data_IF_477990849187
#
_entry.id   IF_477990849187
#
_cell.length_a   1.000
_cell.length_b   1.000
_cell.length_c   1.000
_cell.angle_alpha   90.00
_cell.angle_beta   90.00
_cell.angle_gamma   90.00
#
_symmetry.space_group_name_H-M   'P 1'
#
loop_
_entity.id
_entity.type
_entity.pdbx_description
1 polymer ?
#
# COMPACT_ATOMS: atom_id res chain seq x y z
N UNK A 1 9.16 23.08 -25.97
CA UNK A 1 7.77 23.57 -25.03
C UNK A 1 7.67 21.95 -24.47
N UNK A 2 8.12 21.74 -23.27
CA UNK A 2 7.70 20.55 -22.99
C UNK A 2 6.87 20.78 -21.69
N UNK A 3 5.30 20.04 -21.31
CA UNK A 3 4.79 20.41 -20.57
C UNK A 3 4.86 19.53 -19.64
N UNK A 4 5.37 20.55 -18.39
CA UNK A 4 5.52 19.70 -17.19
C UNK A 4 4.39 18.53 -16.21
N UNK A 5 4.92 17.52 -16.52
CA UNK A 5 3.42 16.62 -15.44
C UNK A 5 4.00 17.13 -14.17
N UNK A 6 2.50 17.34 -13.40
CA UNK A 6 1.65 17.34 -11.85
C UNK A 6 1.58 16.12 -11.31
N UNK A 7 2.82 16.08 -10.26
CA UNK A 7 2.81 15.15 -9.32
C UNK A 7 1.10 14.66 -9.02
N UNK A 8 0.61 13.32 -8.28
CA UNK A 8 -0.69 12.99 -7.73
C UNK A 8 -0.91 13.61 -7.09
N UNK A 9 0.25 14.38 -5.64
CA UNK A 9 0.23 14.95 -4.40
C UNK A 9 -0.14 16.75 -4.85
N UNK A 10 0.19 17.02 -6.47
CA UNK A 10 -0.67 18.55 -6.58
C UNK A 10 -1.47 18.86 -6.45
N UNK A 11 -2.54 17.95 -6.97
CA UNK A 11 -3.79 17.73 -7.22
C UNK A 11 -4.82 17.65 -6.48
N UNK A 12 -4.50 17.08 -5.19
CA UNK A 12 -4.82 17.63 -3.95
C UNK A 12 -5.17 18.04 -2.71
N UNK A 13 -4.13 19.45 -3.27
CA UNK A 13 -4.18 20.65 -2.64
C UNK A 13 -4.80 21.71 -2.49
N UNK A 14 -5.60 21.81 -4.11
CA UNK A 14 -6.41 22.97 -4.82
C UNK A 14 -7.55 22.66 -4.57
N UNK A 15 -8.34 22.08 -3.78
CA UNK A 15 -10.06 21.47 -3.43
C UNK A 15 -10.58 22.77 -2.35
N UNK A 16 -10.38 22.90 -1.94
CA UNK A 16 -10.67 24.04 -1.12
C UNK A 16 -10.96 25.74 -0.65
N UNK A 17 -10.34 25.95 -2.01
CA UNK A 17 -10.29 27.73 -1.79
C UNK A 17 -10.48 28.57 -3.24
N UNK A 18 -12.00 28.83 -3.68
CA UNK A 18 -12.65 29.51 -4.37
C UNK A 18 -13.41 29.55 -4.80
N UNK A 19 -14.68 30.05 -3.64
CA UNK A 19 -16.07 30.50 -4.90
C UNK A 19 -16.60 31.60 -4.13
N UNK A 20 -16.54 33.07 -4.48
CA UNK A 20 -17.28 34.40 -4.56
C UNK A 20 -16.54 34.84 -6.15
N UNK A 21 -17.53 35.33 -7.07
CA UNK A 21 -17.65 36.35 -7.82
C UNK A 21 -18.25 36.36 -8.92
N UNK A 22 -19.57 36.38 -9.10
CA UNK A 22 -20.12 36.53 -10.33
C UNK A 22 -19.82 37.75 -11.21
N UNK A 23 -19.72 37.14 -12.70
CA UNK A 23 -19.93 38.12 -13.68
C UNK A 23 -20.61 37.25 -14.59
N UNK A 24 -21.41 37.59 -15.23
CA UNK A 24 -22.12 37.64 -16.52
C UNK A 24 -21.09 37.97 -17.91
N UNK A 25 -21.42 38.06 -19.11
CA UNK A 25 -22.69 37.68 -19.97
C UNK A 25 -21.67 37.41 -21.12
N UNK A 26 -22.44 36.25 -22.00
CA UNK A 26 -22.62 36.21 -23.75
C UNK A 26 -22.59 35.10 -24.02
N UNK A 27 -23.89 34.34 -24.50
CA UNK A 27 -23.69 33.16 -25.37
C UNK A 27 -23.39 33.24 -26.81
N UNK A 28 -22.39 32.06 -27.12
CA UNK A 28 -22.26 31.71 -28.65
C UNK A 28 -22.78 30.26 -28.81
N UNK A 29 -23.58 30.30 -29.88
CA UNK A 29 -23.41 28.36 -29.75
C UNK A 29 -22.79 28.17 -30.91
N UNK A 30 -22.53 27.11 -30.35
CA UNK A 30 -21.61 26.17 -31.55
C UNK A 30 -20.99 25.18 -31.36
N UNK A 31 -21.81 23.81 -31.24
CA UNK A 31 -20.86 22.70 -31.92
C UNK A 31 -19.59 22.07 -31.77
N UNK A 32 -19.53 21.21 -31.37
CA UNK A 32 -18.63 20.11 -31.54
C UNK A 32 -17.18 20.68 -30.38
N UNK A 33 -16.96 19.69 -29.40
CA UNK A 33 -15.86 19.60 -28.64
C UNK A 33 -15.91 17.97 -28.58
N UNK A 34 -15.23 17.44 -29.36
CA UNK A 34 -14.35 16.20 -28.95
C UNK A 34 -13.25 16.45 -28.14
N UNK A 35 -13.46 15.55 -27.30
CA UNK A 35 -12.37 15.60 -25.99
C UNK A 35 -11.72 15.96 -25.28
N UNK A 36 -12.62 16.58 -23.92
CA UNK A 36 -12.06 16.75 -23.17
C UNK A 36 -11.93 15.78 -22.20
N UNK A 37 -10.59 15.68 -21.50
CA UNK A 37 -10.66 14.51 -20.53
C UNK A 37 -11.31 14.80 -19.19
N UNK A 38 -12.67 13.71 -18.85
CA UNK A 38 -13.44 13.35 -18.15
C UNK A 38 -12.54 13.05 -17.06
N UNK A 39 -12.43 13.64 -15.68
CA UNK A 39 -11.45 13.64 -14.36
C UNK A 39 -12.11 11.92 -14.48
N UNK A 40 -11.05 11.20 -14.17
CA UNK A 40 -11.16 9.59 -13.49
C UNK A 40 -12.36 10.04 -12.78
N UNK A 41 -12.64 10.22 -11.73
CA UNK A 41 -13.63 10.40 -10.50
C UNK A 41 -15.26 10.52 -11.38
N UNK A 42 -14.99 11.68 -12.67
CA UNK A 42 -16.38 11.88 -12.83
C UNK A 42 -16.05 10.85 -14.10
N UNK A 43 -15.47 10.06 -15.38
CA UNK A 43 -16.28 8.72 -15.90
C UNK A 43 -16.14 8.09 -14.68
N UNK A 44 -15.95 7.59 -14.02
CA UNK A 44 -16.52 6.69 -12.69
C UNK A 44 -17.55 6.72 -12.49
N UNK A 45 -18.01 8.00 -12.03
CA UNK A 45 -19.69 8.56 -11.70
C UNK A 45 -20.40 8.19 -12.65
N UNK A 46 -20.15 8.84 -13.83
CA UNK A 46 -21.06 8.20 -15.20
C UNK A 46 -20.87 6.93 -15.85
N UNK A 47 -20.32 6.46 -15.24
CA UNK A 47 -20.29 5.00 -15.99
C UNK A 47 -21.67 4.10 -14.95
N UNK A 48 -22.08 4.78 -13.49
CA UNK A 48 -23.29 4.06 -13.22
C UNK A 48 -24.53 5.13 -12.95
N UNK A 49 -24.15 6.14 -13.85
CA UNK A 49 -25.46 6.60 -14.25
C UNK A 49 -26.81 6.06 -15.16
N UNK A 50 -26.47 5.22 -15.91
CA UNK A 50 -27.42 4.37 -16.42
C UNK A 50 -27.47 3.15 -16.03
N UNK A 51 -27.12 3.02 -15.10
CA UNK A 51 -27.50 1.34 -13.96
C UNK A 51 -28.62 1.55 -13.47
N UNK A 52 -29.93 1.12 -13.92
CA UNK A 52 -31.09 1.15 -13.04
C UNK A 52 -31.29 -0.26 -12.99
N UNK A 53 -31.59 -0.52 -11.08
CA UNK A 53 -31.80 -1.61 -10.70
C UNK A 53 -33.49 -1.94 -10.51
N UNK A 54 -34.22 -0.86 -11.27
CA UNK A 54 -35.68 -0.86 -11.17
C UNK A 54 -36.26 -1.66 -12.80
N UNK A 55 -34.98 -2.31 -13.16
CA UNK A 55 -35.57 -3.13 -14.52
C UNK A 55 -34.96 -4.48 -14.73
N UNK A 56 -34.60 -4.89 -13.18
CA UNK A 56 -34.13 -6.11 -12.54
C UNK A 56 -35.45 -6.57 -11.71
N UNK A 57 -36.95 -6.46 -12.28
CA UNK A 57 -38.38 -7.01 -11.50
C UNK A 57 -38.16 -8.46 -12.27
N UNK A 58 -38.32 -10.21 -11.40
CA UNK A 58 -38.21 -10.91 -12.02
C UNK A 58 -39.51 -11.03 -12.79
N UNK A 59 -39.44 -11.71 -13.55
CA UNK A 59 -40.94 -12.23 -14.81
C UNK A 59 -41.65 -12.97 -13.40
N UNK A 60 -42.84 -12.32 -13.32
CA UNK A 60 -43.89 -13.13 -12.87
C UNK A 60 -44.40 -14.54 -13.32
N UNK A 61 -44.76 -15.76 -12.60
CA UNK A 61 -44.83 -16.56 -12.72
C UNK A 61 -46.39 -16.71 -13.32
N UNK A 62 -46.66 -17.01 -14.63
CA UNK A 62 -48.43 -17.62 -14.60
C UNK A 62 -48.65 -19.32 -14.59
N UNK A 63 -49.22 -19.63 -13.88
CA UNK A 63 -49.79 -20.99 -13.68
C UNK A 63 -51.03 -21.76 -14.71
N UNK A 64 -50.31 -22.15 -15.70
CA UNK A 64 -51.47 -22.97 -16.20
C UNK A 64 -50.88 -24.49 -16.97
N UNK A 65 -50.97 -25.24 -16.35
CA UNK A 65 -52.03 -26.69 -16.96
C UNK A 65 -51.69 -27.86 -16.11
N UNK A 66 -52.78 -27.96 -15.40
CA UNK A 66 -53.69 -29.19 -14.88
C UNK A 66 -53.52 -29.68 -15.97
N UNK A 67 -53.31 -31.31 -16.10
CA UNK A 67 -54.34 -32.44 -15.91
C UNK A 67 -54.78 -33.15 -16.88
N UNK A 68 -54.94 -34.75 -17.13
CA UNK A 68 -55.43 -35.59 -17.01
C UNK A 68 -55.10 -36.96 -18.37
N UNK A 69 -54.29 -37.99 -17.27
CA UNK A 69 -54.27 -39.53 -17.74
C UNK A 69 -55.95 -39.72 -17.53
N UNK A 70 -56.67 -40.42 -18.24
CA UNK A 70 -56.62 -41.43 -19.36
C UNK A 70 -57.91 -42.12 -20.02
N UNK A 71 -57.26 -43.39 -20.69
CA UNK A 71 -58.19 -44.05 -21.21
C UNK A 71 -59.73 -44.03 -21.40
N UNK A 72 -60.67 -44.77 -22.29
CA UNK A 72 -60.26 -46.10 -22.95
C UNK A 72 -61.09 -46.18 -24.57
N UNK A 73 -60.91 -46.97 -25.32
CA UNK A 73 -61.29 -48.15 -26.01
C UNK A 73 -62.80 -48.34 -27.31
N UNK A 74 -62.09 -49.19 -27.83
CA UNK A 74 -63.56 -49.42 -28.62
C UNK A 74 -63.87 -48.86 -29.92
N UNK A 75 -64.41 -49.80 -31.34
CA UNK A 75 -64.45 -50.89 -31.89
C UNK A 75 -64.52 -50.94 -32.80
N UNK A 76 -64.45 -52.10 -34.03
CA UNK A 76 -65.05 -53.10 -34.89
C UNK A 76 -65.11 -52.27 -36.17
N UNK A 77 -64.79 -53.10 -37.44
CA UNK A 77 -65.47 -54.28 -38.14
C UNK A 77 -65.88 -53.24 -39.29
N UNK A 78 -66.09 -53.89 -40.49
CA UNK A 78 -65.40 -55.31 -41.23
C UNK A 78 -65.59 -55.34 -42.74
N UNK A 79 -65.16 -55.95 -43.44
CA UNK A 79 -65.87 -56.45 -44.41
C UNK A 79 -64.68 -56.85 -45.83
N UNK A 80 -65.11 -57.99 -46.46
CA UNK A 80 -64.24 -58.77 -47.11
C UNK A 80 -64.37 -59.05 -48.48
N UNK A 81 -64.72 -60.09 -49.41
CA UNK A 81 -63.03 -60.23 -50.35
C UNK A 81 -63.01 -60.33 -51.63
N UNK A 82 -62.43 -60.59 -52.69
CA UNK A 82 -62.10 -61.57 -53.48
C UNK A 82 -60.85 -61.29 -54.38
N UNK A 83 -60.20 -62.42 -54.85
CA UNK A 83 -60.05 -63.70 -55.02
C UNK A 83 -58.69 -64.70 -55.51
N UNK A 84 -58.72 -65.87 -55.42
CA UNK A 84 -57.37 -66.98 -55.34
C UNK A 84 -56.66 -66.80 -56.51
N UNK A 85 -55.55 -67.26 -56.85
CA UNK A 85 -55.52 -68.68 -57.04
C UNK A 85 -53.87 -68.70 -56.64
N UNK A 86 -53.18 -69.72 -55.77
CA UNK A 86 -52.29 -71.26 -55.87
C UNK A 86 -50.94 -71.01 -56.57
N UNK A 87 -49.92 -71.17 -55.37
CA UNK A 87 -48.55 -71.72 -55.89
C UNK A 87 -47.48 -72.33 -54.90
N UNK A 88 -47.61 -73.03 -54.09
CA UNK A 88 -46.48 -73.68 -53.16
C UNK A 88 -45.28 -73.25 -52.19
N UNK A 89 -45.39 -74.31 -51.56
CA UNK A 89 -45.07 -74.50 -50.22
C UNK A 89 -43.33 -74.20 -50.10
N UNK A 90 -42.61 -73.78 -49.12
CA UNK A 90 -41.93 -74.56 -48.49
C UNK A 90 -41.26 -73.74 -46.88
N UNK A 91 -41.06 -74.48 -46.04
CA UNK A 91 -41.34 -74.34 -44.01
C UNK A 91 -40.27 -73.54 -43.91
N UNK A 92 -40.56 -73.28 -42.60
CA UNK A 92 -40.07 -73.27 -41.23
C UNK A 92 -39.11 -71.98 -41.49
N UNK A 93 -38.97 -70.97 -40.36
CA UNK A 93 -37.96 -71.12 -39.18
C UNK A 93 -38.45 -69.87 -38.34
N UNK A 94 -39.25 -69.54 -37.27
CA UNK A 94 -38.80 -68.40 -36.61
C UNK A 94 -37.51 -67.88 -36.11
N UNK A 95 -37.19 -66.83 -36.67
CA UNK A 95 -36.55 -65.85 -35.49
C UNK A 95 -37.40 -64.13 -34.99
N UNK A 96 -37.62 -64.14 -33.82
CA UNK A 96 -37.96 -62.87 -33.37
C UNK A 96 -36.87 -62.29 -33.37
N UNK A 97 -36.73 -60.91 -33.64
CA UNK A 97 -35.76 -60.08 -33.65
C UNK A 97 -36.68 -59.18 -32.99
N UNK A 98 -36.65 -58.89 -31.50
CA UNK A 98 -36.97 -58.02 -30.82
C UNK A 98 -36.78 -56.44 -31.51
N UNK A 99 -37.93 -55.89 -31.93
CA UNK A 99 -37.74 -54.85 -32.36
C UNK A 99 -38.03 -53.59 -31.44
N UNK A 100 -36.95 -53.21 -30.90
CA UNK A 100 -36.72 -51.63 -30.07
C UNK A 100 -37.72 -50.95 -30.24
N UNK A 101 -38.83 -50.23 -28.81
CA UNK A 101 -39.16 -49.27 -29.06
C UNK A 101 -39.01 -48.01 -29.39
N UNK A 102 -38.34 -47.38 -30.57
CA UNK A 102 -38.23 -46.56 -30.48
C UNK A 102 -39.27 -45.27 -30.79
N UNK A 103 -39.31 -44.59 -29.78
CA UNK A 103 -40.63 -43.29 -29.79
C UNK A 103 -40.13 -42.79 -31.19
N UNK A 104 -41.27 -42.51 -32.54
CA UNK A 104 -41.37 -41.73 -33.20
C UNK A 104 -41.04 -40.59 -33.24
N UNK A 105 -39.94 -39.68 -32.99
CA UNK A 105 -39.39 -38.38 -32.57
C UNK A 105 -40.43 -37.59 -33.75
N UNK A 106 -40.88 -36.99 -33.61
CA UNK A 106 -42.02 -35.69 -34.34
C UNK A 106 -41.03 -35.01 -34.74
N UNK A 107 -40.44 -35.29 -35.83
CA UNK A 107 -39.96 -33.82 -36.47
C UNK A 107 -40.40 -32.50 -37.19
N UNK A 108 -40.54 -31.59 -36.56
CA UNK A 108 -41.63 -30.63 -37.10
C UNK A 108 -40.94 -30.31 -39.08
N UNK A 109 -42.09 -30.15 -39.55
CA UNK A 109 -41.55 -29.77 -41.15
C UNK A 109 -41.03 -28.57 -41.18
N UNK A 110 -39.63 -28.35 -41.38
CA UNK A 110 -38.75 -26.70 -41.71
C UNK A 110 -39.61 -26.09 -42.14
N UNK A 111 -39.26 -24.67 -41.52
CA UNK A 111 -39.75 -23.92 -42.37
C UNK A 111 -39.86 -23.38 -43.40
N UNK A 112 -40.32 -23.10 -44.53
CA UNK A 112 -39.94 -22.82 -46.17
C UNK A 112 -38.43 -21.74 -46.16
N UNK A 113 -38.26 -21.22 -45.11
CA UNK A 113 -37.36 -19.87 -45.38
C UNK A 113 -35.74 -20.97 -45.21
N UNK A 114 -35.97 -21.99 -44.79
CA UNK A 114 -34.97 -22.92 -44.09
C UNK A 114 -34.60 -23.78 -45.45
N UNK A 115 -35.52 -24.17 -45.75
CA UNK A 115 -35.63 -24.98 -47.35
C UNK A 115 -35.12 -23.84 -48.27
N UNK A 116 -35.50 -22.48 -48.61
CA UNK A 116 -35.08 -21.49 -49.23
C UNK A 116 -33.26 -21.47 -49.42
N UNK A 117 -33.02 -21.49 -47.83
CA UNK A 117 -31.48 -21.17 -47.45
C UNK A 117 -30.92 -22.23 -47.69
N UNK A 118 -31.31 -23.61 -47.72
CA UNK A 118 -30.73 -25.21 -47.90
C UNK A 118 -30.31 -24.97 -49.60
N UNK A 119 -31.58 -24.53 -50.11
CA UNK A 119 -31.63 -24.33 -51.64
C UNK A 119 -30.15 -23.31 -52.36
N UNK A 120 -30.37 -22.36 -51.86
CA UNK A 120 -29.27 -21.20 -51.88
C UNK A 120 -27.71 -21.67 -51.86
N UNK A 121 -27.76 -22.47 -50.94
CA UNK A 121 -26.48 -23.15 -50.12
C UNK A 121 -26.40 -24.03 -51.80
N UNK A 122 -26.60 -24.70 -51.85
CA UNK A 122 -26.85 -26.14 -53.03
C UNK A 122 -26.52 -24.76 -54.10
N UNK A 123 -26.98 -23.94 -54.72
CA UNK A 123 -26.83 -23.16 -55.33
C UNK A 123 -25.14 -22.56 -55.77
N UNK A 124 -24.67 -22.46 -54.25
CA UNK A 124 -23.34 -21.74 -53.91
C UNK A 124 -23.60 -20.15 -53.90
N UNK A 125 -24.74 -19.54 -52.93
CA UNK A 125 -24.96 -18.50 -52.71
C UNK A 125 -24.94 -18.35 -51.03
N UNK A 126 -23.40 -17.70 -50.96
CA UNK A 126 -23.34 -17.56 -49.73
C UNK A 126 -24.30 -16.65 -48.89
N UNK A 127 -24.58 -16.71 -47.34
CA UNK A 127 -25.47 -16.19 -46.95
C UNK A 127 -24.80 -15.06 -46.27
N UNK A 128 -25.57 -13.85 -46.02
CA UNK A 128 -24.86 -12.14 -45.62
C UNK A 128 -24.16 -12.86 -44.20
N UNK A 129 -24.37 -13.83 -43.19
CA UNK A 129 -23.28 -14.35 -41.85
C UNK A 129 -22.18 -14.99 -42.43
N UNK A 130 -22.16 -15.94 -43.81
CA UNK A 130 -21.08 -16.63 -44.08
C UNK A 130 -20.18 -15.59 -44.30
N UNK A 131 -20.26 -14.81 -45.26
CA UNK A 131 -19.54 -13.80 -45.80
C UNK A 131 -19.17 -12.72 -44.91
N UNK A 132 -19.35 -12.78 -43.36
CA UNK A 132 -19.43 -11.78 -42.69
C UNK A 132 -18.00 -12.61 -41.50
N UNK A 133 -18.40 -14.03 -42.00
CA UNK A 133 -17.56 -14.32 -40.96
C UNK A 133 -16.80 -15.08 -41.58
N UNK A 134 -16.08 -15.07 -42.91
CA UNK A 134 -15.21 -14.86 -43.71
C UNK A 134 -14.33 -14.33 -43.85
N UNK A 135 -14.75 -13.01 -43.37
CA UNK A 135 -13.93 -11.83 -43.47
C UNK A 135 -13.57 -11.29 -42.39
N UNK A 136 -14.18 -11.49 -41.48
CA UNK A 136 -13.81 -11.66 -39.98
C UNK A 136 -12.31 -12.63 -39.87
N UNK A 137 -12.10 -13.80 -40.17
CA UNK A 137 -11.51 -15.29 -40.32
C UNK A 137 -10.03 -14.27 -41.21
N UNK A 138 -10.74 -13.37 -42.79
CA UNK A 138 -9.73 -12.86 -43.63
C UNK A 138 -8.92 -11.93 -42.63
N UNK A 139 -9.57 -10.89 -41.93
CA UNK A 139 -9.12 -9.79 -40.75
C UNK A 139 -8.13 -10.15 -39.86
N UNK A 140 -8.40 -11.61 -39.24
CA UNK A 140 -7.43 -12.32 -38.73
C UNK A 140 -6.38 -12.75 -38.70
N UNK A 141 -6.19 -13.65 -40.44
CA UNK A 141 -4.91 -14.16 -40.67
C UNK A 141 -4.05 -12.59 -41.35
N UNK A 142 -4.45 -12.09 -41.57
CA UNK A 142 -4.21 -10.30 -41.75
C UNK A 142 -3.42 -10.02 -40.30
N UNK A 143 -3.60 -9.78 -39.38
CA UNK A 143 -3.62 -9.45 -38.37
C UNK A 143 -2.23 -10.44 -37.54
N UNK A 144 -2.62 -11.57 -37.49
CA UNK A 144 -1.79 -12.58 -37.03
C UNK A 144 -0.64 -12.25 -38.09
N UNK A 145 -0.60 -12.53 -39.53
CA UNK A 145 0.70 -12.31 -40.52
C UNK A 145 1.59 -10.99 -40.06
N UNK A 146 0.95 -9.54 -39.83
CA UNK A 146 1.28 -8.61 -39.48
C UNK A 146 2.24 -8.57 -37.88
N UNK A 147 1.60 -9.63 -37.08
CA UNK A 147 2.37 -9.73 -36.01
C UNK A 147 3.59 -10.83 -36.08
N UNK A 148 3.05 -11.77 -36.79
CA UNK A 148 4.44 -12.52 -37.16
C UNK A 148 5.52 -11.64 -37.97
N UNK A 149 5.73 -10.55 -38.49
CA UNK A 149 6.38 -9.81 -38.93
C UNK A 149 7.04 -8.79 -37.67
N UNK A 150 6.38 -8.48 -36.91
CA UNK A 150 7.20 -7.85 -35.74
C UNK A 150 8.12 -8.81 -34.91
N UNK A 151 9.07 -8.65 -35.35
CA UNK A 151 10.36 -9.06 -34.80
C UNK A 151 10.26 -8.65 -32.97
N UNK A 152 10.04 -9.42 -31.83
CA UNK A 152 9.98 -9.02 -30.73
C UNK A 152 10.94 -8.63 -30.48
N UNK A 153 11.59 -7.41 -30.01
CA UNK A 153 12.58 -6.76 -29.25
C UNK A 153 12.07 -5.80 -28.08
N UNK A 154 13.31 -5.72 -27.25
CA UNK A 154 13.08 -5.37 -25.67
C UNK A 154 12.68 -3.67 -26.30
N UNK A 155 11.98 -3.24 -25.05
CA UNK A 155 12.06 -1.65 -25.27
C UNK A 155 13.57 -1.42 -24.71
N UNK A 156 13.60 -0.19 -25.67
CA UNK A 156 14.84 0.13 -24.89
C UNK A 156 15.11 0.64 -23.51
N UNK A 157 15.83 1.02 -23.03
CA UNK A 157 15.81 1.47 -21.46
C UNK A 157 15.37 2.90 -21.24
N UNK A 158 14.41 3.37 -20.56
CA UNK A 158 14.15 4.64 -20.80
C UNK A 158 15.00 5.67 -20.10
N UNK A 159 15.08 6.87 -20.84
CA UNK A 159 15.88 7.65 -21.17
C UNK A 159 16.51 8.16 -19.45
N UNK A 160 16.49 8.16 -18.55
CA UNK A 160 15.93 8.59 -17.31
C UNK A 160 17.41 7.92 -16.65
N UNK A 161 17.29 6.51 -16.67
CA UNK A 161 18.50 5.51 -16.48
C UNK A 161 19.59 5.67 -17.02
N UNK A 162 19.98 6.85 -18.16
CA UNK A 162 21.16 7.29 -18.59
C UNK A 162 21.39 8.45 -17.95
N UNK A 163 20.80 8.81 -17.43
CA UNK A 163 20.93 10.41 -17.13
C UNK A 163 21.66 10.29 -15.83
N UNK A 164 22.57 10.60 -15.11
CA UNK A 164 23.17 11.37 -14.24
C UNK A 164 21.87 11.87 -12.67
N UNK A 165 21.03 11.38 -12.60
CA UNK A 165 20.20 12.59 -11.92
C UNK A 165 20.22 12.76 -10.19
N UNK A 166 21.46 12.02 -10.04
CA UNK A 166 21.70 12.08 -8.21
C UNK A 166 21.60 13.36 -7.56
N UNK A 167 21.83 14.57 -8.51
CA UNK A 167 21.29 15.71 -7.42
C UNK A 167 20.58 16.64 -7.28
N UNK A 168 19.57 16.31 -8.63
CA UNK A 168 18.42 16.79 -8.96
C UNK A 168 17.39 15.50 -7.80
N UNK A 169 17.79 14.69 -7.74
CA UNK A 169 17.22 13.56 -6.55
C UNK A 169 17.45 13.95 -4.90
N UNK A 170 18.90 14.55 -4.40
CA UNK A 170 19.18 14.58 -3.67
C UNK A 170 18.48 15.95 -2.81
N UNK A 171 18.40 16.85 -4.01
CA UNK A 171 17.56 18.41 -3.58
C UNK A 171 16.34 18.08 -3.74
N UNK A 172 15.39 17.30 -4.28
CA UNK A 172 13.80 17.16 -3.69
C UNK A 172 14.13 16.11 -2.61
N UNK A 173 14.57 15.51 -2.49
CA UNK A 173 14.75 14.68 -0.72
C UNK A 173 15.25 15.79 0.55
N UNK A 174 15.31 16.56 0.49
CA UNK A 174 15.95 17.59 1.06
C UNK A 174 14.89 18.65 1.41
N UNK A 175 13.71 18.99 0.35
CA UNK A 175 12.54 19.60 -0.14
C UNK A 175 12.16 18.98 1.10
N UNK A 176 11.81 17.80 0.63
CA UNK A 176 11.13 16.83 0.94
C UNK A 176 11.28 17.24 2.55
N UNK A 177 12.59 16.77 3.55
CA UNK A 177 12.91 16.71 4.69
C UNK A 177 12.84 18.11 5.29
N UNK A 178 12.54 19.51 4.45
CA UNK A 178 12.25 20.69 4.81
C UNK A 178 11.04 20.47 5.36
N UNK A 179 10.25 19.95 4.12
CA UNK A 179 8.67 20.16 4.58
C UNK A 179 8.19 19.63 5.83
N UNK A 180 8.78 18.57 5.73
CA UNK A 180 7.98 17.21 7.15
C UNK A 180 8.35 17.97 7.93
N UNK A 181 9.90 18.67 8.20
CA UNK A 181 10.40 18.96 9.31
C UNK A 181 9.46 20.45 9.87
N UNK A 182 8.73 21.38 8.75
CA UNK A 182 8.41 22.57 9.18
C UNK A 182 6.90 22.02 9.56
N UNK A 183 6.15 20.68 8.61
CA UNK A 183 5.14 20.71 9.22
C UNK A 183 4.48 19.97 10.75
N UNK A 184 6.10 19.05 11.20
CA UNK A 184 6.14 18.78 12.67
C UNK A 184 6.17 19.86 14.03
N UNK A 185 7.11 20.73 13.30
CA UNK A 185 7.11 21.82 13.90
C UNK A 185 5.74 22.27 14.18
N UNK A 186 4.94 22.68 13.03
CA UNK A 186 3.62 23.10 13.24
C UNK A 186 2.69 22.72 14.33
N UNK A 187 2.72 21.02 13.67
CA UNK A 187 2.29 20.33 14.39
C UNK A 187 2.42 20.41 16.15
N UNK A 188 3.41 20.38 16.61
CA UNK A 188 4.19 20.39 17.62
C UNK A 188 3.45 21.75 18.63
N UNK A 189 3.66 22.53 17.71
CA UNK A 189 3.10 23.97 18.28
C UNK A 189 1.77 24.06 18.71
N UNK A 190 0.87 23.43 17.58
CA UNK A 190 -0.62 23.70 17.68
C UNK A 190 -0.90 22.30 18.70
N UNK A 191 -0.23 21.10 18.76
CA UNK A 191 -0.32 20.15 19.94
C UNK A 191 -0.20 20.87 21.11
N UNK A 192 0.69 21.42 21.57
CA UNK A 192 1.11 22.32 22.60
C UNK A 192 -0.10 22.62 22.96
N UNK A 193 -0.39 22.60 24.51
CA UNK A 193 -0.96 23.07 25.04
C UNK A 193 -0.46 23.91 26.07
N UNK A 194 -0.52 25.12 25.88
CA UNK A 194 0.73 25.98 27.14
C UNK A 194 -0.13 25.35 28.45
N UNK A 195 0.98 24.91 29.68
CA UNK A 195 0.96 24.60 31.01
C UNK A 195 -0.05 25.95 31.52
N UNK A 196 -0.65 25.73 32.21
CA UNK A 196 -1.55 27.37 32.92
C UNK A 196 -0.40 27.72 33.69
N UNK A 197 0.87 27.43 33.82
CA UNK A 197 1.88 28.10 34.73
C UNK A 197 2.30 29.31 33.88
N UNK A 198 2.75 28.47 32.12
CA UNK A 198 3.11 29.58 31.25
C UNK A 198 2.09 31.38 31.38
N UNK A 199 0.90 30.76 31.06
CA UNK A 199 0.26 32.08 31.44
C UNK A 199 0.30 32.68 32.30
N UNK A 200 0.12 31.80 33.48
CA UNK A 200 0.65 32.57 34.98
C UNK A 200 1.68 33.46 34.92
N UNK A 201 2.85 32.80 34.63
CA UNK A 201 4.24 33.61 34.45
C UNK A 201 3.96 34.51 33.45
N UNK A 202 3.39 34.61 32.52
CA UNK A 202 3.28 35.92 31.65
C UNK A 202 2.82 36.44 32.03
N UNK A 203 1.48 36.03 33.07
CA UNK A 203 0.72 37.39 33.86
C UNK A 203 1.67 37.66 34.88
N UNK A 204 2.32 37.58 35.71
CA UNK A 204 3.26 37.82 36.70
C UNK A 204 4.16 38.64 36.08
N UNK A 205 4.19 38.28 34.84
CA UNK A 205 5.89 39.00 34.30
C UNK A 205 5.06 40.45 33.75
N UNK A 206 4.37 40.77 33.47
CA UNK A 206 3.61 41.62 32.70
C UNK A 206 2.90 42.58 34.07
N UNK A 207 2.43 41.74 35.45
CA UNK A 207 1.86 42.27 36.71
C UNK A 207 3.50 43.48 37.08
N UNK A 208 4.43 42.66 36.92
CA UNK A 208 5.85 43.47 37.67
C UNK A 208 5.88 44.57 36.54
N UNK A 209 6.32 44.30 35.33
CA UNK A 209 6.31 45.64 34.57
C UNK A 209 5.43 46.60 34.53
N UNK A 210 3.88 46.13 35.05
CA UNK A 210 3.28 47.23 34.98
C UNK A 210 3.20 48.09 35.98
N UNK A 211 3.72 46.85 37.52
CA UNK A 211 4.20 47.92 38.60
C UNK A 211 5.54 48.77 38.81
N UNK A 212 6.47 48.41 37.67
CA UNK A 212 7.65 49.07 37.34
C UNK A 212 7.68 50.29 36.82
N UNK A 213 6.66 49.97 36.22
CA UNK A 213 6.03 51.46 34.80
C UNK A 213 5.29 52.32 36.22
N UNK A 214 4.54 51.79 36.79
CA UNK A 214 3.57 52.38 37.58
C UNK A 214 4.68 53.35 38.37
N UNK A 215 5.64 52.77 39.33
CA UNK A 215 6.99 53.10 40.18
C UNK A 215 7.46 54.30 39.26
N UNK A 216 7.78 53.81 38.11
CA UNK A 216 8.74 55.08 36.89
C UNK A 216 7.98 56.62 37.25
N UNK A 217 6.19 56.23 36.71
CA UNK A 217 5.59 57.14 36.74
C UNK A 217 5.36 57.99 38.07
N UNK A 218 5.65 57.10 39.38
CA UNK A 218 5.31 57.69 40.68
C UNK A 218 6.95 58.56 40.63
N UNK A 219 7.77 58.23 40.50
CA UNK A 219 9.35 58.66 40.86
C UNK A 219 9.53 59.91 39.66
N UNK A 220 8.39 60.23 38.36
CA UNK A 220 8.46 61.34 37.72
C UNK A 220 7.24 62.04 38.33
N UNK A 221 6.61 61.94 38.86
CA UNK A 221 5.56 62.58 39.27
C UNK A 221 6.10 62.99 40.15
N UNK A 222 6.86 62.51 41.23
CA UNK A 222 7.41 62.97 42.85
C UNK A 222 8.65 64.04 42.29
N UNK A 223 9.10 64.22 41.10
CA UNK A 223 10.07 64.33 40.37
C UNK A 223 9.74 65.94 40.31
N UNK A 224 8.67 65.65 39.23
CA UNK A 224 7.86 67.09 38.68
C UNK A 224 7.58 67.59 40.02
N UNK A 225 6.65 67.33 40.99
CA UNK A 225 6.35 68.23 42.60
C UNK A 225 7.57 68.37 42.67
N UNK A 226 8.42 68.06 43.12
CA UNK A 226 9.90 68.58 43.78
C UNK A 226 10.57 69.44 42.57
N UNK A 227 10.28 69.45 41.60
CA UNK A 227 10.52 70.59 40.53
C UNK A 227 9.47 71.99 40.83
N UNK A 228 8.47 72.08 41.28
CA UNK A 228 6.99 72.85 41.25
C UNK A 228 7.68 73.54 42.83
N UNK A 229 8.04 72.86 43.87
CA UNK A 229 8.31 73.71 45.11
C UNK A 229 9.43 74.37 44.69
N UNK A 230 8.80 76.09 44.99
CA UNK A 230 9.88 77.67 44.54
C UNK A 230 11.13 77.18 45.91
N UNK A 231 11.16 76.56 47.36
CA UNK A 231 12.21 76.38 48.14
C UNK A 231 13.01 75.42 48.01
N UNK A 232 14.05 74.65 47.83
CA UNK A 232 15.09 73.53 47.67
C UNK A 232 16.08 73.32 48.82
N UNK A 233 15.56 73.29 49.94
CA UNK A 233 17.04 73.53 51.02
C UNK A 233 18.24 72.48 50.28
N UNK A 234 19.61 73.08 50.67
CA UNK A 234 20.53 72.04 50.34
C UNK A 234 20.65 70.61 51.02
N UNK A 235 20.65 69.77 50.61
CA UNK A 235 20.58 68.27 51.29
C UNK A 235 21.49 68.68 52.60
N UNK A 236 21.04 67.76 53.88
CA UNK A 236 21.66 67.99 54.69
C UNK A 236 22.95 67.21 54.95
N UNK A 237 24.33 67.59 54.98
CA UNK A 237 25.74 66.91 55.08
C UNK A 237 25.40 65.41 55.68
N UNK A 238 26.07 64.71 54.72
CA UNK A 238 26.20 62.86 55.07
C UNK A 238 26.58 63.21 56.30
N UNK A 239 27.73 63.46 56.83
CA UNK A 239 28.35 63.57 58.63
C UNK A 239 27.04 63.69 59.54
N UNK A 240 25.98 64.69 58.96
CA UNK A 240 25.00 64.71 60.19
C UNK A 240 23.94 63.79 60.16
N UNK A 241 23.41 63.06 58.95
CA UNK A 241 22.28 61.98 58.66
C UNK A 241 23.37 60.90 59.35
N UNK A 242 24.75 60.49 59.34
CA UNK A 242 25.57 59.61 59.69
C UNK A 242 25.10 59.46 60.83
N UNK A 243 25.24 60.77 61.62
CA UNK A 243 25.64 61.28 63.24
C UNK A 243 24.03 60.84 63.73
N UNK A 244 23.17 61.32 62.87
CA UNK A 244 21.45 60.82 63.36
C UNK A 244 21.04 59.20 63.40
N UNK A 245 21.44 58.97 62.64
CA UNK A 245 21.10 57.27 61.66
C UNK A 245 21.80 56.62 61.51
N UNK A 246 22.83 56.78 61.66
CA UNK A 246 23.96 56.26 61.29
C UNK A 246 24.36 54.98 62.21
N UNK A 247 24.38 54.52 63.63
CA UNK A 247 24.31 53.79 64.07
C UNK A 247 22.75 52.72 63.63
N UNK A 248 21.67 53.07 63.57
CA UNK A 248 20.68 52.25 63.51
C UNK A 248 20.75 51.64 62.05
N UNK A 249 21.43 52.07 60.61
CA UNK A 249 21.72 51.90 59.62
C UNK A 249 22.33 50.64 59.86
N UNK A 250 23.30 50.77 60.87
CA UNK A 250 25.03 49.16 61.03
C UNK A 250 23.94 48.40 61.35
N UNK A 251 22.94 48.83 62.67
CA UNK A 251 22.11 47.84 63.32
C UNK A 251 21.69 46.98 62.27
N UNK A 252 20.87 47.77 61.46
CA UNK A 252 19.88 47.11 60.43
C UNK A 252 20.96 46.39 59.39
N UNK A 253 21.88 46.55 59.23
CA UNK A 253 22.48 45.77 57.89
C UNK A 253 23.09 44.55 58.90
N UNK A 254 23.59 44.51 60.45
CA UNK A 254 24.18 43.88 60.94
C UNK A 254 22.64 42.51 61.09
N UNK A 255 21.64 42.74 61.49
CA UNK A 255 20.37 42.16 61.81
C UNK A 255 19.88 41.32 60.35
N UNK A 256 20.05 42.51 59.20
CA UNK A 256 20.19 41.82 57.71
C UNK A 256 21.00 40.64 57.44
N UNK A 257 22.13 40.78 57.74
CA UNK A 257 23.04 39.75 57.84
C UNK A 257 23.64 38.48 58.52
N UNK A 258 22.52 38.86 59.58
CA UNK A 258 22.13 37.80 60.60
C UNK A 258 20.81 36.77 60.19
N UNK A 259 20.01 37.61 59.60
CA UNK A 259 19.10 36.80 58.98
C UNK A 259 19.45 36.29 57.60
N UNK A 260 20.18 36.60 57.05
CA UNK A 260 21.00 36.04 56.18
C UNK A 260 21.25 34.71 56.00
N UNK A 261 22.39 34.69 57.25
CA UNK A 261 23.58 34.20 57.75
C UNK A 261 22.32 32.88 57.76
N UNK A 262 21.44 33.21 58.68
CA UNK A 262 20.16 32.24 59.79
C UNK A 262 19.64 31.36 58.56
N UNK A 263 19.49 32.31 57.50
CA UNK A 263 18.13 31.30 56.29
C UNK A 263 19.45 30.38 55.50
N UNK A 264 20.64 31.09 55.31
CA UNK A 264 21.61 30.48 54.56
C UNK A 264 21.21 28.59 55.05
N UNK A 265 21.92 28.89 56.63
CA UNK A 265 21.57 27.63 57.37
C UNK A 265 20.68 26.77 57.09
N UNK A 266 19.49 27.43 57.07
CA UNK A 266 18.18 26.78 57.48
C UNK A 266 18.09 25.99 56.21
N UNK A 267 18.50 26.63 55.34
CA UNK A 267 18.55 26.13 53.42
C UNK A 267 19.43 24.80 53.33
N UNK A 268 20.47 25.10 53.79
CA UNK A 268 21.41 24.27 54.31
C UNK A 268 21.42 22.43 54.62
N UNK A 269 20.51 22.87 55.79
CA UNK A 269 20.17 21.84 57.04
C UNK A 269 18.74 21.01 56.23
N UNK A 270 17.96 21.83 55.52
CA UNK A 270 16.60 21.49 54.34
C UNK A 270 16.92 20.77 53.32
N UNK A 271 18.43 21.09 52.97
CA UNK A 271 18.65 20.69 51.80
C UNK A 271 19.83 19.37 51.75
N UNK A 272 20.33 19.58 52.98
CA UNK A 272 20.79 18.19 53.63
C UNK A 272 20.12 16.82 53.42
N UNK A 273 21.05 15.93 52.98
CA UNK A 273 20.39 14.07 52.13
C UNK A 273 19.97 13.52 54.04
N UNK A 274 19.66 12.74 54.18
CA UNK A 274 18.93 12.20 55.10
C UNK A 274 20.29 11.46 55.98
N UNK A 275 20.59 11.41 57.63
CA UNK A 275 21.97 11.00 58.05
C UNK A 275 21.95 9.41 57.24
N UNK A 276 21.20 8.30 57.08
CA UNK A 276 21.80 6.97 56.54
C UNK A 276 22.00 7.39 54.75
N UNK A 277 21.71 8.32 54.12
CA UNK A 277 22.63 8.66 53.10
C UNK A 277 23.62 9.24 52.97
N UNK A 278 23.77 10.00 53.79
CA UNK A 278 25.51 10.59 54.54
C UNK A 278 26.08 9.22 55.02
N UNK A 279 25.77 8.46 55.81
CA UNK A 279 26.36 7.22 55.85
C UNK A 279 27.45 6.48 54.47
N UNK A 280 25.97 6.40 53.92
CA UNK A 280 26.36 5.33 52.74
C UNK A 280 27.04 5.94 51.72
N UNK A 281 26.87 7.42 51.46
CA UNK A 281 28.33 8.10 51.11
C UNK A 281 29.72 7.73 51.08
N UNK A 282 29.91 8.15 52.49
CA UNK A 282 31.04 8.45 53.13
C UNK A 282 31.71 6.95 52.95
N UNK A 283 30.93 5.79 53.27
CA UNK A 283 31.15 4.07 53.12
C UNK A 283 31.65 4.19 51.47
N UNK A 284 30.77 4.50 50.55
CA UNK A 284 31.29 4.47 49.00
C UNK A 284 31.99 5.11 48.70
N UNK A 285 32.61 6.36 49.03
CA UNK A 285 33.63 6.86 49.38
C UNK A 285 35.05 6.14 50.04
N UNK A 286 34.87 5.90 51.55
CA UNK A 286 35.98 4.74 51.78
C UNK A 286 36.29 3.32 50.80
N UNK A 287 35.21 2.99 50.04
CA UNK A 287 35.57 1.87 49.27
C UNK A 287 36.05 2.02 47.80
N UNK A 288 35.78 3.50 47.44
CA UNK A 288 36.33 4.18 46.37
C UNK A 288 38.18 4.41 46.35
N UNK A 289 38.48 5.11 47.76
CA UNK A 289 39.71 5.01 48.13
C UNK A 289 40.60 4.10 48.56
N UNK A 290 39.81 2.85 48.85
CA UNK A 290 40.43 1.63 48.65
C UNK A 290 40.54 1.01 47.50
N UNK A 291 39.97 1.08 46.05
CA UNK A 291 39.63 1.15 44.96
C UNK A 291 40.41 2.34 43.99
N UNK A 292 41.39 3.16 44.54
CA UNK A 292 42.31 3.85 43.90
C UNK A 292 43.47 3.53 43.70
N UNK A 293 43.90 2.60 43.82
CA UNK A 293 45.21 2.17 43.71
C UNK A 293 45.27 1.72 42.13
N UNK A 294 44.01 1.26 41.66
CA UNK A 294 43.83 0.97 40.46
C UNK A 294 43.04 1.65 39.36
N UNK A 295 43.54 2.94 38.86
CA UNK A 295 43.06 3.81 38.42
C UNK A 295 42.36 3.55 36.64
N UNK A 296 41.04 2.91 36.95
CA UNK A 296 39.90 2.53 36.00
C UNK A 296 39.22 3.66 35.47
N UNK A 297 39.84 4.64 34.82
CA UNK A 297 39.56 5.99 33.84
C UNK A 297 38.71 5.25 33.19
N UNK A 298 37.63 4.49 33.47
CA UNK A 298 36.27 3.88 32.25
C UNK A 298 35.53 5.15 31.83
N UNK A 299 36.38 5.92 30.62
CA UNK A 299 36.01 7.33 30.23
C UNK A 299 35.46 6.60 28.82
N UNK A 300 34.30 6.44 28.03
CA UNK A 300 33.76 6.14 27.00
C UNK A 300 34.55 7.03 25.70
N UNK A 301 35.45 6.46 25.20
CA UNK A 301 35.21 7.66 24.18
C UNK A 301 34.53 8.05 23.40
N UNK A 302 33.39 9.09 23.78
CA UNK A 302 32.51 9.38 22.68
C UNK A 302 33.09 10.06 21.83
N UNK A 303 33.03 9.37 20.17
CA UNK A 303 33.61 10.30 19.33
C UNK A 303 32.54 11.72 18.84
N UNK A 304 33.44 12.90 19.62
CA UNK A 304 32.61 14.06 19.56
C UNK A 304 32.45 14.74 18.26
N UNK A 305 33.64 14.55 17.33
CA UNK A 305 33.42 15.03 16.18
C UNK A 305 32.64 13.48 14.67
N UNK A 306 31.78 14.25 14.32
CA UNK A 306 31.44 13.25 13.05
C UNK A 306 32.16 13.07 11.70
N UNK A 307 32.61 11.68 11.56
CA UNK A 307 33.70 11.75 10.76
C UNK A 307 33.30 12.27 9.67
N UNK A 308 34.43 13.11 8.54
CA UNK A 308 33.94 13.63 7.17
C UNK A 308 33.51 12.59 6.31
N UNK A 309 32.02 12.31 6.11
CA UNK A 309 31.72 11.06 5.72
C UNK A 309 31.68 11.36 4.21
N UNK A 310 32.18 12.74 3.55
CA UNK A 310 31.92 12.83 2.00
C UNK A 310 33.21 12.86 1.60
N UNK A 311 34.40 13.09 2.74
CA UNK A 311 35.84 12.97 2.36
C UNK A 311 36.33 11.53 2.26
N UNK A 312 35.75 11.01 3.23
CA UNK A 312 36.09 9.08 3.06
C UNK A 312 35.41 8.65 2.00
N UNK A 313 34.09 9.17 1.23
CA UNK A 313 33.58 8.58 0.31
C UNK A 313 34.61 8.89 -0.77
N UNK A 314 34.90 10.20 -1.14
CA UNK A 314 36.03 10.40 -1.88
C UNK A 314 37.03 9.70 -2.11
N UNK A 315 37.61 9.23 -1.14
CA UNK A 315 38.75 8.48 -1.23
C UNK A 315 38.77 6.95 -1.46
N UNK A 316 37.37 6.50 -1.02
CA UNK A 316 37.01 5.30 -1.36
C UNK A 316 37.01 5.26 -3.26
N UNK A 317 35.84 6.04 -3.50
CA UNK A 317 35.81 6.28 -4.83
C UNK A 317 37.02 6.19 -5.73
N UNK A 318 38.05 6.97 -5.23
CA UNK A 318 39.20 6.69 -5.86
C UNK A 318 39.92 5.61 -5.80
N UNK A 319 39.89 5.20 -4.41
CA UNK A 319 40.47 3.45 -4.19
C UNK A 319 40.05 2.72 -5.11
N UNK A 320 38.41 2.66 -5.61
CA UNK A 320 38.13 1.81 -6.82
C UNK A 320 38.52 2.54 -7.95
N UNK A 321 38.61 3.60 -8.81
CA UNK A 321 39.03 3.86 -9.50
C UNK A 321 40.50 3.06 -10.16
N UNK A 322 41.46 3.43 -9.14
CA UNK A 322 42.72 2.83 -9.24
C UNK A 322 43.03 1.31 -9.09
N UNK A 323 41.89 0.49 -8.42
CA UNK A 323 41.45 -1.00 -8.67
C UNK A 323 41.36 -1.43 -10.10
N UNK A 324 40.03 -0.44 -10.41
CA UNK A 324 39.84 -0.50 -11.84
C UNK A 324 40.35 -0.52 -12.93
N UNK A 325 41.49 -0.43 -12.78
CA UNK A 325 42.44 -0.69 -14.06
C UNK A 325 42.87 -1.70 -13.99
N UNK A 326 42.59 -2.97 -14.60
CA UNK A 326 43.47 -3.81 -15.56
C UNK A 326 43.35 -4.69 -14.34
N UNK A 327 42.58 -5.35 -14.14
CA UNK A 327 42.77 -7.43 -14.05
C UNK A 327 42.60 -7.79 -15.32
N UNK A 328 43.26 -8.33 -15.86
CA UNK A 328 42.89 -9.44 -17.29
C UNK A 328 41.66 -10.43 -16.62
N UNK A 329 41.24 -10.29 -18.23
CA UNK A 329 39.88 -10.90 -17.79
C UNK A 329 39.91 -12.15 -18.06
N UNK A 330 40.04 -12.91 -16.65
CA UNK A 330 40.43 -14.77 -16.79
C UNK A 330 39.78 -15.63 -17.87
N UNK A 331 40.87 -15.51 -19.04
CA UNK A 331 40.19 -16.41 -20.29
C UNK A 331 40.25 -17.86 -19.29
N UNK A 332 38.65 -18.69 -19.99
CA UNK A 332 38.08 -19.62 -19.85
C UNK A 332 39.04 -21.10 -20.58
N UNK A 333 40.06 -21.58 -19.60
CA UNK A 333 40.54 -23.18 -20.47
C UNK A 333 39.25 -23.80 -20.62
N UNK A 334 39.11 -24.42 -21.20
CA UNK A 334 38.31 -25.58 -21.73
C UNK A 334 38.12 -26.51 -20.95
N UNK A 335 37.50 -26.82 -19.96
CA UNK A 335 37.49 -27.73 -19.01
C UNK A 335 36.38 -28.69 -19.48
N UNK A 336 36.37 -30.02 -19.05
CA UNK A 336 35.81 -31.22 -19.75
C UNK A 336 34.34 -31.41 -18.71
N UNK A 337 32.97 -31.53 -19.22
CA UNK A 337 32.26 -31.62 -18.49
C UNK A 337 31.91 -32.85 -18.45
N UNK A 338 31.71 -33.37 -17.04
CA UNK A 338 31.41 -34.95 -16.44
C UNK A 338 30.07 -35.34 -17.14
N UNK A 339 29.35 -34.74 -17.60
CA UNK A 339 27.89 -34.50 -18.48
C UNK A 339 28.06 -35.57 -19.82
N UNK A 340 29.30 -35.77 -19.97
CA UNK A 340 29.53 -36.76 -20.74
C UNK A 340 29.05 -38.00 -20.81
N UNK A 341 29.62 -38.62 -19.66
CA UNK A 341 29.70 -39.95 -19.40
C UNK A 341 28.06 -40.54 -18.74
N UNK A 342 26.98 -39.09 -19.14
CA UNK A 342 25.81 -39.32 -18.39
C UNK A 342 25.00 -40.12 -19.46
N UNK A 343 24.46 -41.14 -19.27
CA UNK A 343 23.40 -41.80 -20.14
C UNK A 343 22.37 -40.77 -20.60
N UNK A 344 22.24 -40.42 -22.02
CA UNK A 344 21.21 -39.41 -22.48
C UNK A 344 19.97 -40.19 -22.64
N UNK A 345 18.90 -40.27 -22.20
CA UNK A 345 17.67 -40.70 -22.25
C UNK A 345 16.73 -40.68 -23.78
N UNK A 346 17.89 -40.08 -24.45
CA UNK A 346 17.30 -39.75 -25.84
C UNK A 346 16.79 -40.53 -26.79
N UNK A 347 16.67 -42.25 -26.83
CA UNK A 347 15.73 -43.49 -27.54
C UNK A 347 14.62 -43.11 -26.70
N UNK A 348 14.59 -43.43 -25.73
CA UNK A 348 13.07 -43.26 -24.86
C UNK A 348 12.58 -41.65 -24.86
N UNK A 349 12.83 -40.92 -25.18
CA UNK A 349 11.94 -39.84 -25.51
C UNK A 349 11.51 -39.71 -27.15
N UNK A 350 12.75 -40.27 -28.12
CA UNK A 350 12.06 -40.50 -29.89
C UNK A 350 11.04 -41.73 -29.15
N UNK A 351 11.13 -42.72 -28.97
CA UNK A 351 10.06 -44.07 -28.51
C UNK A 351 8.63 -43.11 -27.92
N UNK A 352 8.85 -42.23 -27.26
CA UNK A 352 7.71 -41.59 -26.87
C UNK A 352 6.81 -40.58 -27.31
N UNK A 353 7.76 -39.89 -28.72
CA UNK A 353 7.15 -39.07 -29.79
C UNK A 353 6.49 -40.02 -30.52
N UNK A 354 7.27 -40.95 -31.08
CA UNK A 354 6.61 -41.88 -32.22
C UNK A 354 5.73 -42.67 -31.49
N UNK A 355 5.56 -42.74 -30.68
CA UNK A 355 4.47 -43.41 -29.97
C UNK A 355 2.84 -42.70 -29.74
N UNK A 356 3.09 -41.31 -29.34
CA UNK A 356 1.82 -40.30 -29.40
C UNK A 356 1.94 -40.13 -31.28
N UNK A 357 3.20 -39.98 -31.51
CA UNK A 357 2.29 -39.49 -33.35
C UNK A 357 1.50 -41.16 -33.54
N UNK A 358 1.59 -42.37 -33.75
CA UNK A 358 1.13 -43.32 -33.83
C UNK A 358 -0.24 -43.86 -33.36
N UNK A 359 -0.12 -42.71 -32.05
CA UNK A 359 -1.50 -43.48 -31.50
C UNK A 359 -1.74 -41.74 -31.10
N UNK A 360 -2.49 -40.72 -31.96
CA UNK A 360 -2.32 -39.49 -31.48
C UNK A 360 -3.78 -39.60 -30.05
N UNK A 361 -3.32 -39.75 -28.74
CA UNK A 361 -4.33 -39.48 -27.85
C UNK A 361 -4.55 -38.26 -28.14
N UNK A 362 -6.73 -38.08 -28.16
CA UNK A 362 -7.05 -36.78 -28.06
C UNK A 362 -6.99 -36.06 -26.46
N UNK A 363 -5.91 -35.05 -26.55
CA UNK A 363 -5.83 -34.49 -25.56
C UNK A 363 -6.77 -33.15 -25.58
N UNK A 364 -8.00 -33.64 -25.38
CA UNK A 364 -9.47 -32.73 -24.95
C UNK A 364 -9.35 -32.39 -23.73
N UNK A 365 -9.47 -31.34 -22.92
CA UNK A 365 -9.82 -31.15 -21.24
C UNK A 365 -11.42 -31.44 -21.56
N UNK A 366 -12.01 -32.11 -20.29
CA UNK A 366 -11.12 -32.01 -19.21
C UNK A 366 -10.66 -33.83 -19.18
N UNK A 367 -9.55 -34.30 -18.38
CA UNK A 367 -8.65 -35.10 -17.81
C UNK A 367 -10.24 -35.81 -17.28
N UNK A 368 -10.35 -37.38 -17.91
CA UNK A 368 -11.02 -38.25 -16.48
C UNK A 368 -9.46 -39.20 -16.86
N UNK A 369 -8.92 -38.80 -15.80
CA UNK A 369 -7.70 -39.89 -15.24
C UNK A 369 -8.67 -40.98 -15.30
N UNK A 370 -8.26 -42.73 -15.36
CA UNK A 370 -8.49 -43.70 -14.42
C UNK A 370 -8.16 -43.98 -13.39
N UNK A 371 -8.37 -44.44 -12.57
CA UNK A 371 -8.29 -44.67 -11.01
C UNK A 371 -6.84 -45.45 -10.78
N UNK A 372 -6.16 -45.07 -11.37
CA UNK A 372 -4.48 -45.91 -10.79
C UNK A 372 -4.62 -45.60 -9.12
N UNK A 373 -4.48 -46.85 -8.19
CA UNK A 373 -4.14 -47.44 -7.11
C UNK A 373 -2.91 -46.24 -6.73
N UNK A 374 -2.58 -45.88 -5.26
CA UNK A 374 -1.33 -45.54 -4.98
C UNK A 374 -0.63 -44.37 -5.63
N UNK A 375 -1.00 -43.35 -4.19
CA UNK A 375 -0.01 -41.99 -4.57
C UNK A 375 1.29 -42.13 -4.10
N UNK A 376 1.91 -41.83 -4.67
CA UNK A 376 3.44 -41.84 -4.83
C UNK A 376 3.62 -40.34 -5.24
N UNK A 377 4.09 -39.72 -3.56
CA UNK A 377 4.60 -38.19 -3.59
C UNK A 377 5.96 -37.85 -4.74
N UNK A 378 6.44 -36.98 -5.35
CA UNK A 378 7.84 -36.83 -6.08
C UNK A 378 8.38 -36.22 -4.52
N UNK A 379 9.90 -36.90 -4.94
CA UNK A 379 10.61 -35.79 -3.82
C UNK A 379 11.45 -35.02 -4.77
N UNK A 380 11.33 -33.72 -4.07
CA UNK A 380 11.78 -32.39 -4.44
C UNK A 380 13.12 -32.58 -3.58
N UNK A 381 14.25 -32.11 -4.09
CA UNK A 381 15.46 -31.88 -3.91
C UNK A 381 16.13 -30.69 -3.43
N UNK A 382 16.62 -30.55 -2.56
CA UNK A 382 17.42 -28.99 -2.36
C UNK A 382 17.04 -27.51 -2.64
N UNK A 383 16.62 -27.15 -1.38
CA UNK A 383 17.16 -26.28 -0.83
C UNK A 383 16.26 -25.42 0.39
N UNK A 384 16.32 -26.29 1.51
CA UNK A 384 15.95 -25.55 3.01
C UNK A 384 17.13 -25.94 3.91
N UNK A 385 18.04 -25.32 4.25
CA UNK A 385 18.42 -24.89 5.05
C UNK A 385 17.94 -24.36 6.49
N UNK A 386 17.88 -24.62 7.53
CA UNK A 386 17.24 -24.51 8.43
C UNK A 386 15.69 -24.91 8.77
N UNK A 387 15.91 -25.72 10.04
CA UNK A 387 14.67 -25.61 11.16
C UNK A 387 13.96 -27.23 10.68
N UNK A 388 14.24 -27.82 11.35
CA UNK A 388 13.22 -29.52 11.67
C UNK A 388 13.01 -29.16 13.05
N UNK A 389 11.51 -28.85 13.05
CA UNK A 389 10.61 -29.30 13.68
C UNK A 389 9.10 -29.28 13.17
N UNK A 390 8.57 -30.17 12.80
CA UNK A 390 7.70 -30.47 12.27
C UNK A 390 6.29 -31.02 13.52
N UNK A 391 6.10 -29.91 15.22
CA UNK A 391 5.58 -30.01 16.06
C UNK A 391 4.22 -29.42 16.03
N UNK A 392 2.84 -29.63 15.10
CA UNK A 392 1.78 -28.46 14.91
C UNK A 392 1.53 -29.11 16.75
N UNK A 393 2.02 -28.35 17.55
CA UNK A 393 0.96 -28.23 18.52
C UNK A 393 -0.10 -26.44 18.42
N UNK A 394 -1.31 -28.35 19.09
CA UNK A 394 -2.58 -27.61 19.27
C UNK A 394 -2.68 -25.82 19.76
N UNK A 395 -3.18 -25.04 19.28
CA UNK A 395 -2.89 -23.89 20.38
C UNK A 395 -4.16 -23.76 21.57
N UNK A 396 -3.06 -23.71 22.38
CA UNK A 396 -4.07 -23.68 24.04
C UNK A 396 -4.72 -22.38 24.09
N UNK A 397 -6.04 -22.43 24.25
CA UNK A 397 -6.99 -21.34 24.40
C UNK A 397 -6.50 -20.48 25.62
N UNK A 398 -6.40 -19.20 25.13
CA UNK A 398 -5.25 -18.08 26.84
C UNK A 398 -6.77 -18.20 27.65
N UNK A 399 -6.41 -18.02 28.96
CA UNK A 399 -7.80 -17.62 29.73
C UNK A 399 -8.72 -16.55 29.83
N UNK A 400 -8.31 -15.44 29.58
CA UNK A 400 -8.91 -14.63 28.53
C UNK A 400 -9.77 -14.61 27.63
N UNK A 401 -9.87 -15.84 26.26
CA UNK A 401 -10.85 -16.37 25.87
C UNK A 401 -11.60 -17.53 26.24
N UNK A 402 -11.32 -17.74 27.57
CA UNK A 402 -12.44 -19.01 28.39
C UNK A 402 -13.28 -18.09 28.83
N UNK A 403 -13.01 -16.68 29.69
CA UNK A 403 -13.85 -15.79 30.25
C UNK A 403 -15.01 -15.40 29.12
N UNK A 404 -14.59 -15.16 28.14
CA UNK A 404 -15.60 -15.02 26.77
C UNK A 404 -16.75 -15.48 26.51
N UNK A 405 -16.44 -16.98 26.74
CA UNK A 405 -17.17 -18.12 26.41
C UNK A 405 -18.43 -17.89 27.44
N UNK A 406 -17.71 -17.54 28.82
CA UNK A 406 -18.92 -18.34 29.98
C UNK A 406 -19.79 -16.83 30.43
N UNK A 407 -19.72 -16.04 29.28
CA UNK A 407 -19.96 -14.51 29.36
C UNK A 407 -21.13 -14.54 28.70
#
# INVERSE_FOLDING_TARGET
NLKKARSALELRRNSDLSDLYDAECIADNGNTEKGLPISPKEHIKNMWQDFSVSKLSPPQWHPHSSSLQSLPADCQAASKPKGRIKGQRLKKRKQNIDEDWHPRVTVPKPFQMTLREVEHRKKGIKSRSEIEQENADLRRQVEELTECQKKFRASPAPAHVRLPLYEELQERDEERRRLHREMEQQRFHTSQRPFSFLERERLKKEQKEAKLREQMLKLDREEEEKRKCPFKAKPVPRAVKEAASGEQQKEEELYRAIKMQMRARELLHSASMPPSMLARQLSEKQVQKSAQDDEQTHRPKINTEVPDFDGSYRRFRKQLAKRREVRPVTACEPFQLRTANIASHKERIVADIEAEIKSPRPLRWPFMTPPALSPRTPSSSLCSSLSGSQECLSAKITDAAKKRQEA
#
